data_IF_886076109433
#
_entry.id   IF_886076109433
#
_cell.length_a   1.000
_cell.length_b   1.000
_cell.length_c   1.000
_cell.angle_alpha   90.00
_cell.angle_beta   90.00
_cell.angle_gamma   90.00
#
_symmetry.space_group_name_H-M   'P 1'
#
loop_
_entity.id
_entity.type
_entity.pdbx_description
1 polymer ?
#
# COMPACT_ATOMS: atom_id res chain seq x y z
N UNK A 1 -9.95 -39.70 -1.03
CA UNK A 1 -9.03 -38.92 -1.71
C UNK A 1 -9.61 -37.62 -1.95
N UNK A 2 -9.69 -36.14 -1.76
CA UNK A 2 -10.77 -34.90 -2.44
C UNK A 2 -9.49 -34.54 -3.29
N UNK A 3 -9.69 -34.53 -4.44
CA UNK A 3 -9.32 -33.69 -5.82
C UNK A 3 -10.00 -32.48 -5.76
N UNK A 4 -8.75 -31.11 -5.11
CA UNK A 4 -8.99 -30.13 -5.12
C UNK A 4 -9.18 -29.51 -6.66
N UNK A 5 -9.83 -29.46 -7.09
CA UNK A 5 -9.98 -28.47 -8.14
C UNK A 5 -9.48 -27.39 -8.23
N UNK A 6 -8.19 -26.87 -8.44
CA UNK A 6 -7.59 -26.10 -8.77
C UNK A 6 -8.25 -25.03 -10.39
N UNK A 7 -9.38 -24.49 -10.33
CA UNK A 7 -9.99 -24.01 -11.56
C UNK A 7 -9.70 -22.57 -11.62
N UNK A 8 -8.43 -22.14 -12.68
CA UNK A 8 -8.09 -21.16 -12.89
C UNK A 8 -9.77 -20.60 -13.48
N UNK A 9 -10.39 -19.45 -12.74
CA UNK A 9 -11.34 -19.18 -12.95
C UNK A 9 -10.93 -17.66 -12.89
N UNK A 10 -11.20 -17.11 -14.57
CA UNK A 10 -10.41 -16.02 -15.18
C UNK A 10 -10.35 -14.88 -14.13
N UNK A 11 -10.04 -13.70 -13.63
CA UNK A 11 -9.57 -12.11 -13.08
C UNK A 11 -11.48 -11.53 -13.50
N UNK A 12 -11.37 -11.74 -14.52
CA UNK A 12 -12.75 -10.92 -14.76
C UNK A 12 -14.38 -11.34 -14.22
N UNK A 13 -14.07 -12.31 -14.20
CA UNK A 13 -14.90 -13.27 -13.49
C UNK A 13 -15.27 -13.41 -12.19
N UNK A 14 -13.79 -13.25 -11.35
CA UNK A 14 -14.18 -12.52 -10.18
C UNK A 14 -14.57 -11.36 -9.52
N UNK A 15 -13.92 -10.61 -10.58
CA UNK A 15 -14.22 -9.09 -10.33
C UNK A 15 -15.54 -8.59 -10.35
N UNK A 16 -16.62 -9.59 -11.63
CA UNK A 16 -17.74 -8.79 -11.60
C UNK A 16 -18.69 -9.48 -10.53
N UNK A 17 -18.08 -10.50 -9.41
CA UNK A 17 -19.64 -10.99 -8.78
C UNK A 17 -18.96 -10.65 -7.46
N UNK A 18 -17.76 -9.80 -7.11
CA UNK A 18 -17.39 -9.22 -6.07
C UNK A 18 -18.39 -8.28 -6.31
N UNK A 19 -18.26 -7.02 -7.14
CA UNK A 19 -18.97 -5.49 -7.17
C UNK A 19 -20.40 -5.67 -7.14
N UNK A 20 -21.14 -7.25 -7.68
CA UNK A 20 -22.91 -6.71 -7.63
C UNK A 20 -23.00 -7.39 -6.29
N UNK A 21 -22.77 -8.43 -5.39
CA UNK A 21 -22.30 -9.16 -4.01
C UNK A 21 -21.74 -7.89 -3.19
N UNK A 22 -20.98 -6.79 -3.42
CA UNK A 22 -20.54 -6.06 -2.50
C UNK A 22 -21.44 -5.42 -1.23
N UNK A 23 -22.33 -4.95 -1.48
CA UNK A 23 -23.16 -4.35 -0.80
C UNK A 23 -23.97 -5.02 0.04
N UNK A 24 -24.18 -6.45 -0.24
CA UNK A 24 -24.90 -7.44 0.81
C UNK A 24 -23.68 -8.17 1.85
N UNK A 25 -22.53 -8.26 1.27
CA UNK A 25 -21.69 -8.73 1.59
C UNK A 25 -21.07 -8.12 2.57
N UNK A 26 -20.93 -6.86 2.73
CA UNK A 26 -20.47 -5.92 3.64
C UNK A 26 -21.64 -5.64 4.65
N UNK A 27 -23.13 -5.15 4.64
CA UNK A 27 -24.10 -4.82 5.65
C UNK A 27 -24.26 -6.63 6.45
N UNK A 28 -24.28 -7.41 6.07
CA UNK A 28 -24.50 -9.06 6.31
C UNK A 28 -23.78 -9.61 7.66
N UNK A 29 -22.18 -9.82 6.85
CA UNK A 29 -21.59 -10.34 7.53
C UNK A 29 -20.93 -9.46 8.03
N UNK A 30 -20.03 -9.75 9.74
CA UNK A 30 -19.28 -9.46 10.56
C UNK A 30 -17.82 -8.96 9.57
N UNK A 31 -16.98 -7.94 10.06
CA UNK A 31 -15.87 -7.29 9.68
C UNK A 31 -14.84 -8.75 9.56
N UNK A 32 -14.81 -9.43 10.90
CA UNK A 32 -13.78 -10.43 10.68
C UNK A 32 -14.45 -11.41 9.66
N UNK A 33 -15.33 -11.63 9.30
CA UNK A 33 -15.29 -12.89 8.29
C UNK A 33 -15.28 -12.26 7.44
N UNK A 34 -15.39 -10.99 6.69
CA UNK A 34 -15.78 -10.15 5.51
C UNK A 34 -13.68 -9.93 5.39
N UNK A 35 -13.00 -9.42 6.22
CA UNK A 35 -11.31 -9.62 6.36
C UNK A 35 -10.68 -11.52 5.60
N UNK A 36 -11.53 -12.78 6.34
CA UNK A 36 -10.99 -13.90 6.19
C UNK A 36 -11.80 -13.75 3.92
N UNK A 37 -12.38 -13.04 4.13
CA UNK A 37 -13.08 -13.25 2.70
C UNK A 37 -11.94 -12.61 2.27
N UNK A 38 -11.30 -11.60 2.16
CA UNK A 38 -10.61 -10.80 1.88
C UNK A 38 -8.81 -11.60 1.56
N UNK A 39 -8.89 -12.07 2.51
CA UNK A 39 -7.36 -12.86 2.46
C UNK A 39 -7.59 -14.10 1.24
N UNK A 40 -8.54 -14.84 1.30
CA UNK A 40 -8.86 -15.78 0.62
C UNK A 40 -8.81 -15.22 -1.02
N UNK A 41 -9.20 -14.07 -0.71
CA UNK A 41 -9.48 -13.41 -2.41
C UNK A 41 -8.38 -12.78 -3.14
N UNK A 42 -7.64 -11.90 -2.21
CA UNK A 42 -6.84 -10.98 -2.34
C UNK A 42 -5.08 -11.51 -2.79
N UNK A 43 -5.06 -12.38 -3.10
CA UNK A 43 -3.11 -12.67 -3.43
C UNK A 43 -2.28 -11.49 -3.62
N UNK A 44 -0.76 -11.72 -3.97
CA UNK A 44 -0.13 -10.56 -3.42
C UNK A 44 -0.06 -10.22 -4.85
N UNK A 45 0.02 -10.75 -5.93
CA UNK A 45 -0.88 -10.18 -7.16
C UNK A 45 -1.62 -9.53 -7.38
N UNK A 46 -2.81 -9.37 -6.60
CA UNK A 46 -3.95 -8.71 -6.86
C UNK A 46 -3.93 -7.18 -5.88
N UNK A 47 -2.79 -7.76 -4.63
CA UNK A 47 -2.50 -6.94 -4.01
C UNK A 47 -1.69 -5.26 -4.97
N UNK A 48 -0.63 -6.48 -5.68
CA UNK A 48 0.04 -5.24 -6.24
C UNK A 48 -0.57 -4.33 -7.40
N UNK A 49 -1.36 -5.45 -8.26
CA UNK A 49 -1.94 -4.86 -9.45
C UNK A 49 -2.84 -3.66 -8.83
N UNK A 50 -3.42 -4.01 -7.51
CA UNK A 50 -4.75 -2.77 -7.21
C UNK A 50 -3.61 -1.51 -7.09
N UNK A 51 -2.42 -1.71 -6.28
CA UNK A 51 -1.23 -0.69 -5.92
C UNK A 51 -1.18 0.11 -6.72
N UNK A 52 -0.77 -0.49 -8.37
CA UNK A 52 -1.14 -0.11 -9.48
C UNK A 52 -1.89 1.32 -10.18
N UNK A 53 -2.73 1.16 -9.39
CA UNK A 53 -4.45 1.44 -9.74
C UNK A 53 -4.44 3.03 -9.23
N UNK A 54 -3.89 3.13 -8.27
CA UNK A 54 -3.77 4.24 -7.59
C UNK A 54 -3.10 6.08 -8.02
N UNK A 55 -3.99 6.74 -7.92
CA UNK A 55 -3.80 8.20 -8.91
C UNK A 55 -2.25 8.67 -8.39
N UNK A 56 -1.46 8.66 -7.15
CA UNK A 56 -0.46 8.92 -7.26
C UNK A 56 0.69 7.83 -6.68
N UNK A 57 1.57 7.29 -7.26
CA UNK A 57 2.35 5.89 -7.06
C UNK A 57 2.37 5.35 -5.53
N UNK A 58 1.78 4.29 -5.04
CA UNK A 58 2.01 4.58 -3.80
C UNK A 58 3.49 3.42 -3.48
N UNK A 59 3.87 2.75 -4.33
CA UNK A 59 5.19 2.70 -4.10
C UNK A 59 6.45 3.92 -3.58
N UNK A 60 5.76 4.69 -4.51
CA UNK A 60 7.30 6.23 -4.84
C UNK A 60 6.34 7.46 -4.16
N UNK A 61 6.80 8.23 -2.84
CA UNK A 61 5.81 9.09 -2.82
C UNK A 61 7.27 10.24 -2.00
N UNK A 62 7.21 11.66 -2.39
CA UNK A 62 5.81 12.25 -3.47
C UNK A 62 6.53 11.64 -4.60
N UNK A 63 5.53 12.33 -6.04
CA UNK A 63 5.89 11.61 -7.37
C UNK A 63 7.53 12.21 -7.56
N UNK A 64 8.31 11.25 -7.69
CA UNK A 64 9.79 12.55 -8.77
C UNK A 64 9.22 12.32 -10.11
N UNK A 65 9.16 13.77 -10.68
CA UNK A 65 8.59 13.76 -11.92
C UNK A 65 9.92 13.59 -12.41
N UNK A 66 9.82 13.02 -13.80
CA UNK A 66 10.71 12.93 -14.75
C UNK A 66 11.48 11.58 -14.71
N UNK A 67 11.22 10.59 -13.64
CA UNK A 67 11.16 8.76 -14.21
C UNK A 67 9.64 8.54 -14.79
N UNK A 68 10.17 7.30 -16.02
CA UNK A 68 9.12 7.17 -16.97
C UNK A 68 9.10 5.83 -15.95
N UNK A 69 7.83 5.62 -15.82
CA UNK A 69 6.78 4.62 -14.65
C UNK A 69 7.86 3.67 -15.50
N UNK A 70 8.15 2.75 -14.28
CA UNK A 70 8.91 1.47 -14.00
C UNK A 70 7.95 0.66 -14.66
N UNK A 71 8.54 0.10 -15.74
CA UNK A 71 7.35 -0.86 -16.66
C UNK A 71 7.63 -2.35 -16.02
N UNK A 72 6.93 -2.57 -14.83
CA UNK A 72 7.18 -4.00 -14.19
C UNK A 72 6.58 -4.76 -14.98
N UNK A 73 7.61 -5.81 -15.21
CA UNK A 73 8.43 -6.62 -16.77
C UNK A 73 7.43 -7.68 -15.74
N UNK A 74 6.03 -8.20 -15.51
CA UNK A 74 5.51 -9.12 -15.12
C UNK A 74 4.42 -9.28 -16.91
N UNK A 75 4.27 -10.34 -17.69
CA UNK A 75 3.79 -10.66 -18.57
C UNK A 75 2.47 -10.96 -19.01
N UNK A 76 1.49 -10.38 -17.61
CA UNK A 76 0.40 -9.75 -17.96
C UNK A 76 0.46 -8.53 -17.64
N UNK A 77 0.14 -7.79 -18.83
CA UNK A 77 -0.25 -6.53 -18.43
C UNK A 77 -1.68 -5.54 -17.99
N UNK A 78 -1.42 -5.54 -16.37
CA UNK A 78 -2.43 -4.53 -15.80
C UNK A 78 -1.59 -3.45 -16.50
N UNK A 79 -2.83 -2.82 -17.31
CA UNK A 79 -2.24 -1.50 -18.15
C UNK A 79 -2.30 -0.21 -16.97
N UNK A 80 -1.61 -0.22 -16.77
CA UNK A 80 -1.34 1.36 -15.58
C UNK A 80 -2.67 2.35 -15.85
N UNK A 81 -3.89 2.51 -14.67
CA UNK A 81 -4.81 3.07 -14.91
C UNK A 81 -5.71 2.29 -14.80
N UNK A 82 -6.23 1.61 -15.09
CA UNK A 82 -7.41 0.59 -15.34
C UNK A 82 -7.75 -0.16 -13.56
N UNK A 83 -8.42 0.59 -13.08
CA UNK A 83 -8.71 0.42 -11.39
C UNK A 83 -9.45 -0.64 -12.05
N UNK A 84 -9.62 -2.07 -11.20
CA UNK A 84 -10.41 -3.17 -10.92
C UNK A 84 -12.03 -2.92 -9.99
N UNK A 85 -12.76 -3.31 -11.31
CA UNK A 85 -14.06 -2.88 -10.82
C UNK A 85 -15.06 -2.82 -9.69
N UNK A 86 -14.06 -3.71 -8.59
CA UNK A 86 -14.50 -4.02 -7.27
C UNK A 86 -14.14 -3.06 -6.20
N UNK A 87 -13.31 -1.57 -7.25
CA UNK A 87 -12.66 -0.75 -6.12
C UNK A 87 -12.90 -0.09 -7.03
N UNK A 88 -13.89 0.37 -7.75
CA UNK A 88 -14.25 1.33 -8.47
C UNK A 88 -15.59 2.42 -7.94
N UNK A 89 -15.34 3.84 -7.32
CA UNK A 89 -16.19 4.12 -6.94
C UNK A 89 -17.77 4.56 -7.06
N UNK A 90 -17.17 4.76 -8.72
CA UNK A 90 -18.56 4.73 -9.56
C UNK A 90 -19.49 3.88 -9.53
N UNK A 91 -18.62 2.17 -9.75
CA UNK A 91 -19.52 0.55 -9.76
C UNK A 91 -20.03 0.00 -8.73
N UNK A 92 -19.25 0.51 -7.32
CA UNK A 92 -18.96 -0.67 -6.10
C UNK A 92 -19.51 0.08 -5.36
N UNK A 93 -19.49 -0.50 -3.96
CA UNK A 93 -20.60 0.00 -2.80
C UNK A 93 -19.28 0.47 -2.00
N UNK A 94 -19.11 2.17 -1.88
CA UNK A 94 -17.55 2.41 -1.51
C UNK A 94 -17.27 1.68 -0.25
N UNK A 95 -17.80 1.68 0.87
CA UNK A 95 -17.54 0.99 1.87
C UNK A 95 -16.68 -0.41 2.10
N UNK A 96 -17.38 -1.03 1.32
CA UNK A 96 -16.87 -2.54 0.35
C UNK A 96 -15.16 -2.30 -0.16
N UNK A 97 -14.76 -1.20 -1.47
CA UNK A 97 -13.87 -0.64 -1.72
C UNK A 97 -13.32 -0.06 -0.89
N UNK A 98 -13.23 0.95 0.29
CA UNK A 98 -11.98 1.37 1.57
C UNK A 98 -12.03 -0.11 2.12
N UNK A 99 -12.66 -1.13 2.44
CA UNK A 99 -12.29 -2.00 3.20
C UNK A 99 -11.45 -3.30 2.23
N UNK A 100 -11.17 -3.08 0.94
CA UNK A 100 -10.03 -3.82 0.58
C UNK A 100 -8.84 -3.19 0.09
N UNK A 101 -9.44 -1.91 -0.10
CA UNK A 101 -7.73 -0.48 0.25
C UNK A 101 -7.37 -0.92 1.36
N UNK A 102 -7.87 -0.76 2.52
CA UNK A 102 -6.94 -0.98 4.12
C UNK A 102 -6.43 -1.97 3.83
N UNK A 103 -6.87 -3.75 3.31
CA UNK A 103 -6.12 -4.58 3.13
C UNK A 103 -5.06 -4.47 2.36
N UNK A 104 -5.14 -3.53 1.27
CA UNK A 104 -4.12 -3.42 0.25
C UNK A 104 -2.87 -2.35 0.95
N UNK A 105 -3.26 -1.45 1.69
CA UNK A 105 -2.23 -0.86 2.56
C UNK A 105 -1.65 -1.89 3.70
N UNK A 106 -2.47 -2.60 4.33
CA UNK A 106 -2.15 -3.73 5.12
C UNK A 106 -1.08 -4.43 4.57
N UNK A 107 -0.99 -5.15 3.62
CA UNK A 107 -0.66 -6.04 2.90
C UNK A 107 0.91 -5.84 1.93
N UNK A 108 0.49 -4.37 1.86
CA UNK A 108 1.95 -3.78 0.87
C UNK A 108 2.84 -2.88 1.44
N UNK A 109 4.27 -4.33 1.62
CA UNK A 109 5.12 -4.18 2.71
C UNK A 109 6.92 -3.25 2.07
N UNK A 110 6.40 -2.73 0.79
CA UNK A 110 7.38 -1.88 0.11
C UNK A 110 7.18 -0.33 -0.26
N UNK A 111 7.38 0.71 0.49
CA UNK A 111 7.00 1.87 0.18
C UNK A 111 8.71 2.89 0.07
N UNK A 112 8.68 3.74 -0.76
CA UNK A 112 10.13 4.73 -1.10
C UNK A 112 9.58 6.52 -0.44
N UNK A 113 10.18 7.12 0.58
CA UNK A 113 9.40 8.22 0.42
C UNK A 113 10.78 8.63 0.62
N UNK A 114 11.14 9.86 -0.17
CA UNK A 114 11.99 10.73 -0.78
C UNK A 114 12.81 11.53 0.95
N UNK A 115 11.66 11.84 2.30
CA UNK A 115 12.13 12.94 2.31
C UNK A 115 10.99 12.22 4.27
N UNK A 116 11.35 12.14 5.72
CA UNK A 116 10.74 11.75 6.38
C UNK A 116 9.14 12.59 6.59
N UNK A 117 9.60 13.64 6.85
CA UNK A 117 9.04 14.73 6.88
C UNK A 117 7.44 14.86 5.67
N UNK A 118 7.57 13.96 4.46
CA UNK A 118 6.40 13.68 3.56
C UNK A 118 5.57 12.39 4.27
N UNK A 119 6.13 12.07 5.58
CA UNK A 119 5.18 10.64 6.16
C UNK A 119 3.87 10.79 6.34
N UNK A 120 3.72 11.67 7.17
CA UNK A 120 2.35 12.38 7.16
C UNK A 120 1.25 12.79 6.07
N UNK A 121 2.08 13.24 5.26
CA UNK A 121 1.21 13.60 4.03
C UNK A 121 1.07 12.27 3.10
N UNK A 122 1.96 11.91 2.98
CA UNK A 122 1.45 9.73 2.52
C UNK A 122 0.31 9.27 2.94
N UNK A 123 0.34 9.19 4.60
CA UNK A 123 -0.79 8.60 5.35
C UNK A 123 -1.70 9.09 5.63
N UNK A 124 -2.00 10.50 5.19
CA UNK A 124 -3.15 11.21 5.18
C UNK A 124 -3.83 11.37 3.53
N UNK A 125 -2.64 10.59 2.70
CA UNK A 125 -3.33 11.14 1.22
C UNK A 125 -4.47 9.21 0.63
N UNK A 126 -5.86 9.79 -0.03
CA UNK A 126 -6.51 8.95 -0.25
C UNK A 126 -5.92 8.52 -1.79
N UNK A 127 -5.09 7.68 -1.93
CA UNK A 127 -4.35 7.24 -3.24
C UNK A 127 -5.76 6.56 -3.66
N UNK A 128 -7.08 6.27 -3.98
CA UNK A 128 -7.90 6.05 -4.71
C UNK A 128 -9.27 6.35 -4.53
N UNK A 129 -9.27 7.67 -3.97
CA UNK A 129 -10.80 8.00 -3.65
C UNK A 129 -11.67 7.10 -3.95
N UNK A 130 -11.45 6.55 -2.53
CA UNK A 130 -12.46 5.41 -1.57
C UNK A 130 -12.83 6.06 -0.83
N UNK A 131 -12.65 7.40 0.25
CA UNK A 131 -12.61 7.91 1.14
C UNK A 131 -11.79 6.55 2.09
N UNK A 132 -10.67 5.89 1.60
CA UNK A 132 -9.42 5.32 2.54
C UNK A 132 -8.23 5.87 2.59
N UNK A 133 -7.48 6.34 3.76
CA UNK A 133 -6.34 6.65 3.22
C UNK A 133 -5.23 5.70 4.13
N UNK A 134 -4.16 5.70 4.16
CA UNK A 134 -3.24 4.41 4.72
C UNK A 134 -3.14 4.80 6.25
N UNK A 135 -3.80 5.83 7.05
CA UNK A 135 -3.96 6.09 8.42
C UNK A 135 -5.31 5.45 8.89
N UNK A 136 -5.95 4.94 7.84
CA UNK A 136 -7.12 4.56 8.16
C UNK A 136 -7.37 3.29 8.11
N UNK A 137 -6.17 2.41 7.71
CA UNK A 137 -5.65 1.36 7.86
C UNK A 137 -5.96 0.39 9.32
N UNK A 138 -5.17 -0.71 9.65
CA UNK A 138 -5.24 -1.03 10.45
C UNK A 138 -4.06 -1.88 10.51
N UNK A 139 -3.10 -0.60 10.51
CA UNK A 139 -1.64 -0.95 10.25
C UNK A 139 -1.14 -1.66 11.83
N UNK A 140 -0.16 -2.49 11.66
CA UNK A 140 0.06 -3.37 13.02
C UNK A 140 1.54 -2.63 13.42
N UNK A 141 2.18 -2.72 12.41
CA UNK A 141 3.30 -2.19 13.05
C UNK A 141 4.02 -1.05 11.54
N UNK A 142 4.18 0.09 11.95
CA UNK A 142 5.50 1.24 10.71
C UNK A 142 6.72 0.91 11.18
N UNK A 143 7.36 0.56 10.30
CA UNK A 143 8.65 0.35 9.89
C UNK A 143 9.79 0.90 9.27
N UNK A 144 10.45 1.87 9.42
CA UNK A 144 11.04 3.10 8.99
C UNK A 144 12.57 3.27 8.80
N UNK A 145 12.82 2.75 7.92
CA UNK A 145 14.51 1.96 7.65
C UNK A 145 15.13 3.10 6.32
N UNK A 146 16.30 3.83 6.58
CA UNK A 146 16.93 4.96 5.60
C UNK A 146 18.41 4.53 5.82
N UNK A 147 19.21 5.18 4.68
CA UNK A 147 20.52 5.35 4.86
C UNK A 147 21.28 6.77 5.25
N UNK A 148 21.89 6.29 6.45
CA UNK A 148 22.43 8.22 6.78
C UNK A 148 24.05 8.60 5.35
N UNK A 149 23.90 9.35 4.49
CA UNK A 149 25.29 9.73 3.78
C UNK A 149 24.86 10.87 3.32
N UNK A 150 25.91 11.73 3.85
CA UNK A 150 25.89 13.57 3.59
C UNK A 150 25.95 14.08 2.12
N UNK A 151 26.22 12.98 0.94
CA UNK A 151 26.75 13.25 0.08
C UNK A 151 25.44 12.86 -1.37
N UNK A 152 24.43 11.93 -0.67
CA UNK A 152 23.01 11.97 -1.66
C UNK A 152 22.00 12.87 -1.66
N UNK A 153 21.63 13.43 -2.60
CA UNK A 153 20.27 14.20 -2.49
C UNK A 153 19.22 13.51 -1.63
N UNK A 154 19.09 12.05 -1.84
CA UNK A 154 18.03 11.33 -1.23
C UNK A 154 18.62 10.90 0.12
N UNK A 155 19.20 11.63 0.65
CA UNK A 155 20.12 11.25 2.40
C UNK A 155 19.22 11.84 3.48
N UNK A 156 18.90 11.66 4.58
CA UNK A 156 18.77 11.94 5.41
C UNK A 156 19.63 12.60 6.24
N UNK A 157 20.12 13.89 6.83
CA UNK A 157 21.24 14.73 7.46
C UNK A 157 21.24 14.31 8.74
N UNK A 158 21.85 13.72 9.51
CA UNK A 158 21.88 13.36 10.87
C UNK A 158 21.52 14.86 11.41
N UNK A 159 21.76 15.46 11.37
CA UNK A 159 21.71 16.58 11.97
C UNK A 159 19.95 17.25 11.81
N UNK A 160 19.72 17.28 11.09
CA UNK A 160 18.05 17.52 10.77
C UNK A 160 16.94 16.10 11.18
N UNK A 161 17.88 15.23 11.21
CA UNK A 161 16.98 13.89 11.54
C UNK A 161 16.01 14.27 12.67
N UNK A 162 16.00 14.49 14.02
CA UNK A 162 15.12 14.57 14.71
C UNK A 162 14.38 15.75 14.25
N UNK A 163 14.67 16.89 13.70
CA UNK A 163 13.31 17.52 13.39
C UNK A 163 12.41 16.99 12.25
N UNK A 164 12.84 15.92 11.41
CA UNK A 164 12.63 15.39 10.14
C UNK A 164 11.35 14.37 10.62
N UNK A 165 11.92 13.66 11.44
CA UNK A 165 10.60 13.22 12.46
C UNK A 165 9.85 13.38 13.21
N UNK A 166 9.61 15.06 13.96
CA UNK A 166 8.93 15.00 14.59
C UNK A 166 7.70 15.92 14.42
N UNK A 167 7.39 15.96 12.74
CA UNK A 167 6.43 15.85 12.09
C UNK A 167 5.23 14.36 12.22
N UNK A 168 6.40 13.68 11.89
CA UNK A 168 5.95 11.73 12.51
C UNK A 168 5.62 11.99 14.08
N UNK A 169 6.47 11.77 14.88
CA UNK A 169 6.00 11.67 16.17
C UNK A 169 4.93 12.31 16.75
N UNK A 170 4.63 14.03 16.09
CA UNK A 170 3.72 14.43 16.65
C UNK A 170 2.31 14.60 16.39
N UNK A 171 2.45 13.49 15.13
CA UNK A 171 0.94 13.25 14.59
C UNK A 171 -0.52 12.28 15.80
N UNK A 172 -1.44 12.82 15.57
CA UNK A 172 -2.02 11.80 16.12
C UNK A 172 -2.60 10.58 15.31
N UNK A 173 -1.57 10.05 14.92
CA UNK A 173 -2.12 8.63 14.19
C UNK A 173 -3.59 8.36 14.82
N UNK A 174 -4.19 7.60 14.13
CA UNK A 174 -5.69 6.60 14.40
C UNK A 174 -5.50 5.53 15.23
N UNK A 175 -5.59 4.11 14.78
CA UNK A 175 -5.51 2.95 16.03
C UNK A 175 -3.33 3.02 16.12
N UNK A 176 -3.58 3.20 17.61
CA UNK A 176 -2.10 2.92 17.84
C UNK A 176 -1.25 2.11 17.03
N UNK A 177 -0.61 2.67 16.47
CA UNK A 177 0.86 1.12 15.61
C UNK A 177 1.70 1.41 16.15
N UNK A 178 2.81 0.31 16.09
CA UNK A 178 4.31 0.54 16.75
C UNK A 178 4.67 0.89 15.94
N UNK A 179 5.78 2.19 16.17
CA UNK A 179 6.62 2.55 15.09
C UNK A 179 8.13 2.36 15.49
N UNK A 180 8.66 1.83 14.60
CA UNK A 180 10.03 1.44 14.65
C UNK A 180 10.69 2.05 13.52
N UNK A 181 12.24 2.90 13.95
CA UNK A 181 12.73 3.45 13.16
C UNK A 181 14.15 2.93 13.21
N UNK A 182 14.84 2.36 11.83
CA UNK A 182 15.89 2.13 12.09
C UNK A 182 17.03 2.45 10.94
N UNK A 183 18.31 3.35 11.22
CA UNK A 183 18.92 3.72 10.54
C UNK A 183 20.05 2.77 10.26
N UNK A 184 20.65 2.72 9.12
CA UNK A 184 22.31 2.42 8.57
C UNK A 184 23.11 3.37 7.98
N UNK A 185 24.34 3.36 8.88
CA UNK A 185 25.67 4.39 8.50
C UNK A 185 26.12 3.12 7.24
N UNK A 186 26.88 3.84 6.07
CA UNK A 186 27.67 2.51 5.08
C UNK A 186 29.17 3.19 6.23
N UNK A 187 29.38 2.30 7.59
CA UNK A 187 30.82 2.67 7.56
C UNK A 187 31.53 2.13 6.58
N UNK A 188 32.09 2.78 5.95
CA UNK A 188 33.18 2.47 4.78
C UNK A 188 33.42 1.01 4.70
N UNK A 189 33.07 0.56 3.59
CA UNK A 189 33.46 -1.25 3.47
C UNK A 189 34.60 -1.11 3.30
N UNK A 190 35.87 -1.50 4.27
CA UNK A 190 36.79 -2.22 4.14
C UNK A 190 36.46 -3.04 2.65
N UNK A 191 36.99 -2.95 1.55
CA UNK A 191 36.86 -4.38 0.62
C UNK A 191 37.81 -5.59 1.52
N UNK A 192 36.31 -6.04 1.84
CA UNK A 192 36.74 -7.85 2.16
C UNK A 192 37.26 -8.28 0.75
N UNK A 193 38.61 -8.57 0.77
CA UNK A 193 39.03 -9.27 -0.46
C UNK A 193 38.75 -10.43 -1.07
#
# INVERSE_FOLDING_TARGET
MVQLFSTRRSAASRDLRLSTTAKNVHTRLPREVRDIIYDYLLTSDDIFRIAQCSKVRLDRFPYLRGEEPVEYKTKETAKPGVRPRFIDPERTYVPFAAEVIEVVYERFHGLWIDVPSQIPAFLATDFFDVDCAPRDARLSKLHVSGRLDSGEKTSVDIDTLALDFKALLDCNWGPKFDVDIAFRTELDGEALD
#
